data_IF_279653075334
#
_entry.id   IF_279653075334
#
_cell.length_a   1.000
_cell.length_b   1.000
_cell.length_c   1.000
_cell.angle_alpha   90.00
_cell.angle_beta   90.00
_cell.angle_gamma   90.00
#
_symmetry.space_group_name_H-M   'P 1'
#
loop_
_entity.id
_entity.type
_entity.pdbx_description
1 polymer ?
#
# COMPACT_ATOMS: atom_id res chain seq x y z
N UNK A 1 -24.05 -6.73 1.58
CA UNK A 1 -22.76 -7.28 0.65
C UNK A 1 -22.50 -6.69 -0.65
N UNK A 2 -21.20 -6.86 -0.43
CA UNK A 2 -21.07 -6.25 -1.70
C UNK A 2 -20.92 -6.80 -2.94
N UNK A 3 -20.24 -6.70 -4.41
CA UNK A 3 -20.23 -6.91 -5.61
C UNK A 3 -19.17 -7.88 -5.36
N UNK A 4 -17.70 -7.80 -4.81
CA UNK A 4 -16.49 -7.67 -4.65
C UNK A 4 -16.63 -9.51 -4.01
N UNK A 5 -17.40 -9.40 -2.88
CA UNK A 5 -18.14 -10.70 -1.61
C UNK A 5 -18.86 -11.76 -2.42
N UNK A 6 -19.28 -11.13 -3.38
CA UNK A 6 -20.56 -11.98 -4.13
C UNK A 6 -20.01 -13.05 -5.45
N UNK A 7 -18.81 -11.95 -6.01
CA UNK A 7 -18.17 -13.01 -7.15
C UNK A 7 -17.03 -13.73 -6.52
N UNK A 8 -16.36 -13.46 -5.28
CA UNK A 8 -15.48 -14.35 -4.43
C UNK A 8 -16.79 -15.58 -3.99
N UNK A 9 -17.31 -15.48 -3.73
CA UNK A 9 -18.50 -16.65 -3.33
C UNK A 9 -18.89 -17.49 -4.11
N UNK A 10 -18.81 -16.73 -5.46
CA UNK A 10 -19.38 -18.16 -6.53
C UNK A 10 -17.88 -18.36 -6.84
N UNK A 11 -16.73 -17.68 -6.85
CA UNK A 11 -15.83 -17.97 -7.03
C UNK A 11 -15.74 -19.56 -5.94
N UNK A 12 -15.75 -19.53 -4.97
CA UNK A 12 -15.62 -20.62 -3.65
C UNK A 12 -16.34 -21.77 -4.17
N UNK A 13 -17.86 -21.41 -4.94
CA UNK A 13 -18.38 -22.45 -5.27
C UNK A 13 -17.87 -23.29 -6.76
N UNK A 14 -17.28 -22.62 -7.32
CA UNK A 14 -16.83 -23.19 -9.10
C UNK A 14 -15.43 -23.72 -8.39
N UNK A 15 -14.73 -23.50 -7.37
CA UNK A 15 -13.52 -24.26 -6.67
C UNK A 15 -13.69 -25.11 -6.36
N UNK A 16 -14.76 -25.48 -5.40
CA UNK A 16 -15.93 -26.55 -4.43
C UNK A 16 -16.41 -27.74 -5.62
N UNK A 17 -16.84 -27.37 -6.62
CA UNK A 17 -17.12 -27.86 -7.61
C UNK A 17 -15.76 -28.64 -8.30
N UNK A 18 -15.29 -27.98 -8.77
CA UNK A 18 -13.69 -28.86 -9.42
C UNK A 18 -13.03 -29.88 -8.37
N UNK A 19 -13.28 -29.43 -7.43
CA UNK A 19 -12.48 -30.37 -6.43
C UNK A 19 -13.65 -31.47 -6.53
N UNK A 20 -14.45 -31.89 -6.25
CA UNK A 20 -15.67 -32.57 -6.18
C UNK A 20 -15.66 -32.95 -7.71
N UNK A 21 -15.55 -32.97 -8.90
CA UNK A 21 -15.10 -33.30 -10.34
C UNK A 21 -13.72 -33.96 -9.99
N UNK A 22 -12.91 -33.54 -10.19
CA UNK A 22 -11.53 -34.21 -9.82
C UNK A 22 -11.85 -35.06 -8.69
N UNK A 23 -12.13 -35.15 -7.59
CA UNK A 23 -12.32 -36.46 -6.41
C UNK A 23 -13.49 -37.40 -7.66
N UNK A 24 -14.24 -37.31 -8.37
CA UNK A 24 -15.42 -38.22 -9.18
C UNK A 24 -14.38 -39.10 -9.86
N UNK A 25 -13.08 -37.71 -11.15
CA UNK A 25 -12.59 -38.17 -12.11
C UNK A 25 -11.66 -38.92 -11.14
N UNK A 26 -10.79 -39.43 -10.25
CA UNK A 26 -10.30 -40.07 -9.75
C UNK A 26 -10.81 -41.57 -9.37
N UNK A 27 -11.94 -41.28 -8.56
CA UNK A 27 -13.12 -42.54 -8.42
C UNK A 27 -13.23 -43.44 -9.52
N UNK A 28 -13.35 -42.87 -11.05
CA UNK A 28 -13.63 -43.49 -12.13
C UNK A 28 -12.54 -44.47 -11.71
N UNK A 29 -11.23 -44.93 -11.19
CA UNK A 29 -10.19 -45.92 -11.49
C UNK A 29 -9.52 -45.63 -12.66
N UNK A 30 -8.99 -47.34 -13.30
CA UNK A 30 -8.44 -47.44 -14.54
C UNK A 30 -9.15 -47.82 -15.37
N UNK A 31 -8.57 -47.46 -16.22
CA UNK A 31 -9.53 -48.05 -17.76
C UNK A 31 -9.77 -49.62 -17.84
N UNK A 32 -11.11 -49.90 -18.19
CA UNK A 32 -11.23 -51.25 -18.41
C UNK A 32 -10.40 -51.78 -19.51
N UNK A 33 -10.39 -52.84 -19.38
CA UNK A 33 -9.87 -53.94 -21.08
C UNK A 33 -10.69 -53.81 -21.64
N UNK A 34 -12.07 -54.19 -21.64
CA UNK A 34 -12.68 -54.38 -22.68
C UNK A 34 -13.45 -53.51 -23.22
N UNK A 35 -13.26 -53.33 -24.98
CA UNK A 35 -14.12 -51.94 -25.57
C UNK A 35 -15.07 -51.42 -25.35
N UNK A 36 -16.04 -51.91 -24.75
CA UNK A 36 -17.36 -51.26 -24.54
C UNK A 36 -17.20 -50.32 -23.17
N UNK A 37 -16.51 -51.10 -22.27
CA UNK A 37 -15.76 -50.32 -20.43
C UNK A 37 -14.75 -49.19 -20.88
N UNK A 38 -14.07 -49.69 -22.15
CA UNK A 38 -13.08 -48.21 -22.55
C UNK A 38 -13.77 -47.71 -22.87
N UNK A 39 -15.12 -47.86 -23.82
CA UNK A 39 -15.15 -46.14 -23.79
C UNK A 39 -16.33 -45.39 -23.55
N UNK A 40 -16.94 -45.64 -22.80
CA UNK A 40 -17.80 -45.37 -21.29
C UNK A 40 -16.59 -44.52 -20.61
N UNK A 41 -15.68 -45.12 -20.09
CA UNK A 41 -14.86 -44.58 -18.80
C UNK A 41 -14.49 -43.72 -19.71
N UNK A 42 -13.54 -43.40 -21.08
CA UNK A 42 -13.00 -42.45 -21.54
C UNK A 42 -14.02 -41.09 -22.00
N UNK A 43 -15.50 -41.34 -22.16
CA UNK A 43 -15.91 -40.42 -22.47
C UNK A 43 -16.57 -39.98 -20.88
N UNK A 44 -16.29 -40.82 -19.88
CA UNK A 44 -16.92 -40.00 -18.83
C UNK A 44 -15.86 -38.98 -18.13
N UNK A 45 -14.40 -39.65 -18.48
CA UNK A 45 -13.36 -39.13 -17.89
C UNK A 45 -13.25 -37.89 -18.62
N UNK A 46 -13.31 -37.60 -20.10
CA UNK A 46 -13.53 -36.48 -21.03
C UNK A 46 -14.29 -35.43 -20.62
N UNK A 47 -15.56 -35.97 -20.04
CA UNK A 47 -16.70 -34.76 -19.53
C UNK A 47 -16.05 -34.48 -18.06
N UNK A 48 -15.51 -35.00 -17.54
CA UNK A 48 -15.56 -34.51 -16.20
C UNK A 48 -14.29 -33.79 -16.19
N UNK A 49 -13.25 -34.13 -16.85
CA UNK A 49 -11.87 -33.32 -17.29
C UNK A 49 -12.38 -31.56 -17.95
N UNK A 50 -13.56 -31.86 -18.79
CA UNK A 50 -14.17 -30.64 -19.44
C UNK A 50 -14.66 -29.60 -18.26
N UNK A 51 -15.07 -30.40 -17.46
CA UNK A 51 -16.21 -29.58 -16.37
C UNK A 51 -15.16 -29.15 -15.32
N UNK A 52 -13.67 -30.11 -14.93
CA UNK A 52 -13.16 -29.63 -14.36
C UNK A 52 -12.18 -28.19 -14.75
N UNK A 53 -11.65 -28.11 -16.01
CA UNK A 53 -11.19 -26.93 -16.81
C UNK A 53 -11.99 -25.85 -16.79
N UNK A 54 -13.46 -25.73 -16.87
CA UNK A 54 -14.03 -24.75 -17.11
C UNK A 54 -14.15 -24.16 -15.93
N UNK A 55 -14.87 -25.25 -14.62
CA UNK A 55 -14.99 -24.86 -13.35
C UNK A 55 -13.74 -23.90 -12.68
N UNK A 56 -12.59 -24.62 -12.95
CA UNK A 56 -11.03 -23.81 -12.96
C UNK A 56 -10.86 -22.46 -13.27
N UNK A 57 -11.04 -22.72 -14.59
CA UNK A 57 -11.53 -21.42 -15.57
C UNK A 57 -12.48 -20.16 -14.59
N UNK A 58 -13.53 -20.21 -14.73
CA UNK A 58 -14.35 -19.71 -14.05
C UNK A 58 -14.05 -18.81 -12.66
N UNK A 59 -13.46 -19.86 -11.74
CA UNK A 59 -12.96 -19.42 -10.37
C UNK A 59 -11.69 -18.73 -10.23
N UNK A 60 -10.95 -18.55 -11.43
CA UNK A 60 -9.78 -17.88 -11.81
C UNK A 60 -10.49 -16.70 -12.34
N UNK A 61 -11.52 -16.72 -13.59
CA UNK A 61 -11.95 -14.86 -13.72
C UNK A 61 -12.68 -14.40 -12.58
N UNK A 62 -13.17 -15.08 -12.04
CA UNK A 62 -14.06 -14.63 -10.56
C UNK A 62 -13.51 -13.70 -9.74
N UNK A 63 -12.21 -14.87 -9.12
CA UNK A 63 -11.44 -14.40 -8.16
C UNK A 63 -11.04 -12.88 -8.89
N UNK A 64 -10.89 -12.80 -9.92
CA UNK A 64 -10.04 -11.54 -10.49
C UNK A 64 -10.74 -10.91 -10.73
N UNK A 65 -12.13 -10.79 -11.01
CA UNK A 65 -13.01 -9.93 -10.93
C UNK A 65 -13.62 -9.82 -9.72
N UNK A 66 -13.35 -10.51 -8.82
CA UNK A 66 -13.47 -9.80 -7.48
C UNK A 66 -12.64 -8.82 -6.73
N UNK A 67 -11.48 -9.33 -6.77
CA UNK A 67 -9.94 -8.22 -6.51
C UNK A 67 -10.93 -7.22 -7.07
N UNK A 68 -10.71 -6.59 -8.61
CA UNK A 68 -10.65 -5.74 -9.15
C UNK A 68 -11.85 -4.96 -8.63
N UNK A 69 -12.86 -5.29 -8.17
CA UNK A 69 -14.32 -4.51 -7.72
C UNK A 69 -14.11 -4.11 -6.28
N UNK A 70 -13.41 -5.16 -5.07
CA UNK A 70 -12.91 -4.74 -4.02
C UNK A 70 -12.14 -3.55 -4.34
N UNK A 71 -10.94 -3.10 -5.50
CA UNK A 71 -9.83 -2.16 -5.69
C UNK A 71 -10.95 -0.92 -5.98
N UNK A 72 -12.04 -0.53 -6.98
CA UNK A 72 -12.71 0.11 -6.93
C UNK A 72 -13.48 1.09 -5.34
N UNK A 73 -14.30 -0.24 -4.90
CA UNK A 73 -14.67 0.60 -3.37
C UNK A 73 -13.74 1.15 -2.78
N UNK A 74 -12.51 0.92 -2.75
CA UNK A 74 -11.44 1.68 -2.41
C UNK A 74 -10.65 2.42 -3.03
N UNK A 75 -11.46 3.06 -4.20
CA UNK A 75 -10.61 3.88 -4.79
C UNK A 75 -10.25 5.49 -4.81
N UNK A 76 -12.02 5.39 -4.00
CA UNK A 76 -12.39 7.03 -3.22
C UNK A 76 -11.48 7.31 -1.86
N UNK A 77 -11.59 6.17 -1.19
CA UNK A 77 -10.53 6.27 0.25
C UNK A 77 -9.08 6.35 0.14
N UNK A 78 -8.55 6.17 -0.85
CA UNK A 78 -7.27 6.65 -1.67
C UNK A 78 -6.97 7.36 -2.17
N UNK A 79 -7.90 7.89 -2.94
CA UNK A 79 -7.75 9.36 -3.60
C UNK A 79 -8.10 10.19 -2.14
N UNK A 80 -8.46 10.12 -1.46
CA UNK A 80 -8.54 10.96 -0.19
C UNK A 80 -7.52 10.93 0.96
N UNK A 81 -6.58 9.77 0.90
CA UNK A 81 -5.15 9.55 1.67
C UNK A 81 -4.27 10.26 0.58
N UNK A 82 -4.50 10.54 -0.75
CA UNK A 82 -3.58 11.07 -1.04
C UNK A 82 -3.36 12.79 -1.29
N UNK A 83 -4.70 12.93 -1.37
CA UNK A 83 -4.83 14.41 -0.80
C UNK A 83 -4.36 14.72 0.25
N UNK A 84 -4.82 14.37 1.46
CA UNK A 84 -4.45 14.47 2.96
C UNK A 84 -2.68 14.82 3.08
N UNK A 85 -2.58 13.74 2.38
CA UNK A 85 -0.74 13.81 2.23
C UNK A 85 -0.36 14.53 1.31
N UNK A 86 -0.95 15.69 0.58
CA UNK A 86 -0.31 16.74 -0.40
C UNK A 86 -0.60 17.43 0.87
N UNK A 87 -1.91 17.63 1.68
CA UNK A 87 -1.90 19.00 2.62
C UNK A 87 -1.32 18.72 4.05
N UNK A 88 -1.07 17.50 4.14
CA UNK A 88 0.34 17.22 5.04
C UNK A 88 1.62 17.78 4.88
N UNK A 89 2.07 17.26 3.45
CA UNK A 89 3.69 17.91 3.27
C UNK A 89 3.75 19.42 2.98
N UNK A 90 2.61 20.52 2.75
CA UNK A 90 2.01 21.55 2.67
C UNK A 90 2.74 22.15 3.72
N UNK A 91 2.25 21.73 4.97
CA UNK A 91 1.85 21.91 6.58
C UNK A 91 3.38 21.78 6.79
N UNK A 92 3.68 20.73 6.78
CA UNK A 92 5.66 20.27 7.18
C UNK A 92 6.91 21.48 6.66
N UNK A 93 6.13 21.60 5.40
CA UNK A 93 6.88 22.80 4.96
C UNK A 93 7.13 24.03 5.08
N UNK A 94 5.60 24.67 5.87
CA UNK A 94 5.36 25.80 6.51
C UNK A 94 6.04 25.70 7.67
N UNK A 95 5.83 24.41 8.65
CA UNK A 95 6.65 24.67 9.61
C UNK A 95 8.19 24.28 9.92
N UNK A 96 8.82 23.97 8.75
CA UNK A 96 9.95 24.45 8.76
C UNK A 96 10.35 25.43 8.20
N UNK A 97 9.91 25.91 7.55
CA UNK A 97 9.73 27.62 6.91
C UNK A 97 9.80 28.75 8.40
N UNK A 98 8.91 28.56 9.31
CA UNK A 98 8.74 28.67 10.93
C UNK A 98 9.94 28.72 11.78
N UNK A 99 10.21 27.46 11.70
CA UNK A 99 11.43 26.93 12.20
C UNK A 99 12.79 27.93 11.98
N UNK A 100 13.05 27.69 10.57
CA UNK A 100 14.30 28.17 10.23
C UNK A 100 14.09 29.78 10.94
N UNK A 101 12.74 30.57 10.34
CA UNK A 101 12.99 31.79 10.69
C UNK A 101 12.76 32.31 12.38
N UNK A 102 12.16 31.12 13.16
CA UNK A 102 12.60 31.15 14.70
C UNK A 102 14.40 31.00 14.94
N UNK A 103 14.46 30.69 14.47
CA UNK A 103 16.48 29.99 14.84
C UNK A 103 16.87 31.40 13.76
N UNK A 104 16.69 32.10 12.68
CA UNK A 104 17.12 33.28 12.35
C UNK A 104 16.76 34.79 13.68
N UNK A 105 15.75 34.88 14.26
CA UNK A 105 15.37 35.72 14.98
C UNK A 105 16.03 35.23 16.44
N UNK A 106 15.98 33.84 16.48
CA UNK A 106 17.18 33.70 17.91
C UNK A 106 18.59 33.96 18.00
N UNK A 107 19.43 33.76 16.35
CA UNK A 107 20.63 34.53 16.42
C UNK A 107 20.91 36.37 16.48
N UNK A 108 19.49 36.74 15.75
CA UNK A 108 19.43 38.07 16.02
C UNK A 108 19.12 38.68 17.08
N UNK A 109 18.61 38.06 18.54
CA UNK A 109 18.42 38.25 19.55
C UNK A 109 19.96 37.79 20.53
N UNK A 110 20.55 36.94 20.51
CA UNK A 110 21.65 36.44 20.91
C UNK A 110 22.81 37.44 20.18
N UNK A 111 22.96 37.98 19.27
CA UNK A 111 23.80 39.14 18.66
C UNK A 111 23.37 40.49 19.97
N UNK A 112 22.12 41.04 19.64
CA UNK A 112 21.98 42.14 20.16
C UNK A 112 22.02 41.78 22.07
N UNK A 113 21.90 40.26 22.49
CA UNK A 113 22.27 39.91 24.43
C UNK A 113 23.63 40.60 24.28
N UNK A 114 24.82 39.60 23.64
CA UNK A 114 26.38 39.62 23.20
C UNK A 114 26.99 41.19 23.26
N UNK A 115 25.79 42.34 22.37
CA UNK A 115 26.36 43.47 22.22
C UNK A 115 26.19 44.55 23.62
N UNK A 116 25.15 43.77 23.95
CA UNK A 116 24.56 44.55 25.85
C UNK A 116 25.97 43.98 26.85
N UNK A 117 26.09 42.55 26.81
CA UNK A 117 27.03 42.45 27.61
C UNK A 117 28.41 42.62 27.42
N UNK A 118 29.15 43.23 26.09
CA UNK A 118 30.13 43.67 25.24
C UNK A 118 29.97 45.05 26.33
N UNK A 119 28.67 46.12 25.88
CA UNK A 119 28.79 47.66 25.89
C UNK A 119 29.08 47.58 27.89
N UNK A 120 28.36 46.54 28.43
CA UNK A 120 28.23 46.81 30.05
C UNK A 120 29.70 46.51 30.68
N UNK A 121 29.98 45.49 30.21
CA UNK A 121 31.42 44.89 30.71
C UNK A 121 32.48 44.82 29.65
N UNK A 122 33.20 45.12 28.91
CA UNK A 122 34.16 45.11 27.96
C UNK A 122 35.07 44.62 28.49
N UNK A 123 35.30 43.01 27.65
CA UNK A 123 36.30 41.80 27.88
C UNK A 123 36.68 41.46 26.94
N UNK A 124 37.38 40.34 26.34
CA UNK A 124 37.78 39.77 25.61
C UNK A 124 36.80 38.40 25.65
N UNK A 125 36.39 38.27 26.55
CA UNK A 125 35.62 36.66 26.56
C UNK A 125 34.64 37.52 25.71
N UNK A 126 33.59 38.96 26.53
CA UNK A 126 32.35 39.07 25.74
C UNK A 126 32.70 39.84 24.17
N UNK A 127 34.00 40.04 23.93
CA UNK A 127 34.44 40.60 22.47
C UNK A 127 34.32 39.73 21.51
N UNK A 128 34.78 38.50 21.93
CA UNK A 128 34.81 37.10 21.70
C UNK A 128 33.18 36.64 21.46
N UNK A 129 32.48 37.01 22.07
CA UNK A 129 31.02 36.38 22.35
C UNK A 129 29.93 37.26 20.94
N UNK A 130 30.61 38.28 21.01
CA UNK A 130 29.94 39.03 20.22
C UNK A 130 30.38 39.36 18.51
N UNK A 131 31.37 38.35 18.65
CA UNK A 131 32.07 38.40 17.08
C UNK A 131 31.74 36.44 16.37
N UNK A 132 31.59 35.90 17.34
CA UNK A 132 30.63 34.62 17.43
C UNK A 132 28.97 34.60 16.76
N UNK A 133 28.78 35.77 18.01
CA UNK A 133 27.11 35.80 17.82
C UNK A 133 27.05 36.79 16.18
N UNK A 134 27.94 37.74 15.64
CA UNK A 134 27.79 38.30 14.68
C UNK A 134 27.95 37.69 13.24
N UNK A 135 29.33 36.66 13.15
CA UNK A 135 29.59 35.85 12.29
C UNK A 135 28.44 34.99 11.68
N UNK A 136 27.30 33.93 13.25
CA UNK A 136 26.55 33.65 13.34
C UNK A 136 25.28 33.95 12.66
N UNK A 137 24.99 35.48 12.66
CA UNK A 137 24.29 36.23 12.04
C UNK A 137 24.36 36.30 10.59
N UNK A 138 25.83 36.49 9.85
CA UNK A 138 26.17 37.28 9.18
C UNK A 138 26.16 35.73 8.01
N UNK A 139 26.09 34.72 8.59
CA UNK A 139 26.03 33.42 7.89
C UNK A 139 24.31 33.14 7.19
N UNK A 140 23.14 33.63 7.71
CA UNK A 140 22.25 33.79 7.66
C UNK A 140 21.25 34.08 6.11
#
# INVERSE_FOLDING_TARGET
MTVAQNLRSVADLCRIGAKRTLDAQLALGDKPDDPVGALLWEQRYTRLQGQLNSLSALNSKLTAAAVSEGLKEYEGELSTIGEVSVAAQAKIKQIKEVSELLTKIAKVLDLGLALLAAAATPSPATIVALVNAGSAVADL
#
